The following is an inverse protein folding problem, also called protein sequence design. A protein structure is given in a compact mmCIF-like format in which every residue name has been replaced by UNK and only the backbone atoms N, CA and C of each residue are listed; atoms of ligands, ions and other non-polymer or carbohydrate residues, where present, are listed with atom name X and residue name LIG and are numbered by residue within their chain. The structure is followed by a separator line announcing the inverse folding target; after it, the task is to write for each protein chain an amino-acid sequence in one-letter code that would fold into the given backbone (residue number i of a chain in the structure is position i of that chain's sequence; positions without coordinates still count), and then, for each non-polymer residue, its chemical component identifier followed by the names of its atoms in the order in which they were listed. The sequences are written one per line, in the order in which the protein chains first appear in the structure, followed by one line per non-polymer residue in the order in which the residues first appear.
data_IF_838256869550
#
_entry.id   IF_838256869550
#
_cell.length_a   1.000
_cell.length_b   1.000
_cell.length_c   1.000
_cell.angle_alpha   90.00
_cell.angle_beta   90.00
_cell.angle_gamma   90.00
#
_symmetry.space_group_name_H-M   'P 1'
#
loop_
_entity.id
_entity.type
_entity.pdbx_description
1 polymer ?
#
# COMPACT_ATOMS: atom_id res chain seq x y z
N UNK A 1 -74.86 33.43 -15.28
CA UNK A 1 -73.70 32.82 -15.30
C UNK A 1 -73.62 32.80 -13.93
N UNK A 2 -73.23 31.88 -13.80
CA UNK A 2 -73.15 30.89 -12.33
C UNK A 2 -71.82 31.03 -11.74
N UNK A 3 -71.41 32.03 -10.85
CA UNK A 3 -69.83 31.88 -10.08
C UNK A 3 -70.24 30.41 -8.80
N UNK A 4 -69.64 29.81 -9.12
CA UNK A 4 -69.01 28.67 -8.58
C UNK A 4 -68.11 29.14 -7.47
N UNK A 5 -68.37 29.55 -6.45
CA UNK A 5 -67.24 29.87 -5.49
C UNK A 5 -66.68 28.46 -4.33
N UNK A 6 -65.12 28.39 -4.37
CA UNK A 6 -64.95 27.04 -3.83
C UNK A 6 -65.32 27.37 -2.38
N UNK A 7 -65.29 26.39 -2.01
CA UNK A 7 -65.74 26.66 0.10
C UNK A 7 -64.40 26.47 0.45
N UNK A 8 -64.13 27.68 1.57
CA UNK A 8 -63.31 27.46 2.58
C UNK A 8 -62.44 26.16 3.20
N UNK A 9 -63.83 25.46 3.01
CA UNK A 9 -63.49 24.06 3.93
C UNK A 9 -62.73 23.13 3.38
N UNK A 10 -62.59 23.15 2.03
CA UNK A 10 -62.15 22.24 0.75
C UNK A 10 -60.67 22.48 0.61
N UNK A 11 -60.01 23.82 1.02
CA UNK A 11 -59.15 24.23 0.63
C UNK A 11 -58.11 23.74 2.60
N UNK A 12 -58.69 23.94 3.51
CA UNK A 12 -58.33 23.13 4.92
C UNK A 12 -58.49 21.97 4.97
N UNK A 13 -59.35 21.46 4.26
CA UNK A 13 -59.01 19.48 3.92
C UNK A 13 -57.98 18.92 3.07
N UNK A 14 -57.38 20.24 2.01
CA UNK A 14 -56.78 20.05 1.25
C UNK A 14 -55.37 20.08 1.65
N UNK A 15 -54.90 20.78 2.96
CA UNK A 15 -54.10 21.49 3.81
C UNK A 15 -53.74 20.26 4.57
N UNK A 16 -54.58 20.04 5.38
CA UNK A 16 -54.83 18.82 6.13
C UNK A 16 -54.31 17.42 5.57
N UNK A 17 -54.75 17.33 4.50
CA UNK A 17 -54.30 16.11 3.83
C UNK A 17 -52.65 15.84 3.99
N UNK A 18 -52.35 16.80 3.14
CA UNK A 18 -50.63 17.40 2.82
C UNK A 18 -49.85 17.35 3.91
N UNK A 19 -50.62 17.43 5.15
CA UNK A 19 -49.70 17.55 5.94
C UNK A 19 -50.02 16.46 6.80
N UNK A 20 -51.02 15.42 6.91
CA UNK A 20 -51.14 14.09 7.52
C UNK A 20 -50.10 12.82 6.37
N UNK A 21 -50.01 13.39 4.88
CA UNK A 21 -49.10 12.41 3.80
C UNK A 21 -47.66 12.73 4.31
N UNK A 22 -47.31 14.14 4.36
CA UNK A 22 -45.86 14.52 4.85
C UNK A 22 -45.58 13.58 6.30
N UNK A 23 -46.82 13.86 7.11
CA UNK A 23 -46.07 12.99 8.81
C UNK A 23 -45.81 11.72 8.50
N UNK A 24 -46.90 10.79 7.38
CA UNK A 24 -47.07 9.14 6.97
C UNK A 24 -45.75 8.82 6.21
N UNK A 25 -45.17 10.17 5.52
CA UNK A 25 -44.38 9.57 4.31
C UNK A 25 -42.90 9.82 5.74
N UNK A 26 -43.16 10.94 6.46
CA UNK A 26 -41.78 11.16 7.59
C UNK A 26 -41.47 9.38 8.23
N UNK A 27 -42.48 9.64 8.80
CA UNK A 27 -43.10 7.64 9.86
C UNK A 27 -42.37 6.16 8.44
N UNK A 28 -42.72 6.52 7.72
CA UNK A 28 -42.33 5.34 6.81
C UNK A 28 -41.00 5.61 6.41
N UNK A 29 -40.25 6.81 6.32
CA UNK A 29 -39.14 6.58 6.40
C UNK A 29 -38.15 6.38 7.60
N UNK A 30 -38.81 6.81 8.11
CA UNK A 30 -37.33 6.43 9.43
C UNK A 30 -38.38 4.71 9.81
N UNK A 31 -39.14 3.97 9.61
CA UNK A 31 -39.16 2.65 9.88
C UNK A 31 -38.01 1.99 8.52
N UNK A 32 -37.90 2.59 6.81
CA UNK A 32 -37.58 1.61 6.53
C UNK A 32 -35.37 1.87 7.04
N UNK A 33 -35.47 3.36 7.36
CA UNK A 33 -33.90 3.31 8.21
C UNK A 33 -33.84 2.51 9.44
N UNK A 34 -34.83 2.20 10.03
CA UNK A 34 -34.47 1.31 10.88
C UNK A 34 -34.25 -0.37 10.47
N UNK A 35 -34.75 -0.39 9.67
CA UNK A 35 -34.87 -1.95 9.21
C UNK A 35 -33.77 -2.13 8.29
N UNK A 36 -33.01 -0.75 7.68
CA UNK A 36 -32.17 -0.77 7.24
C UNK A 36 -30.59 -0.75 8.19
N UNK A 37 -31.21 -0.11 9.12
CA UNK A 37 -29.83 0.19 10.31
C UNK A 37 -29.77 -1.57 11.06
N UNK A 38 -30.79 -2.43 11.49
CA UNK A 38 -30.47 -3.50 11.83
C UNK A 38 -29.68 -4.43 10.96
N UNK A 39 -29.43 -4.32 9.41
CA UNK A 39 -28.89 -4.80 8.86
C UNK A 39 -27.69 -4.28 8.21
N UNK A 40 -26.90 -4.96 8.56
CA UNK A 40 -25.56 -4.18 7.93
C UNK A 40 -25.03 -4.31 6.58
N UNK A 41 -24.99 -5.53 6.12
CA UNK A 41 -24.96 -6.09 4.68
C UNK A 41 -25.87 -5.88 3.88
N UNK A 42 -26.88 -5.13 4.62
CA UNK A 42 -27.79 -4.73 3.57
C UNK A 42 -29.37 -5.83 3.31
N UNK A 43 -30.28 -5.27 2.71
CA UNK A 43 -31.44 -5.93 2.55
C UNK A 43 -32.10 -6.48 0.92
N UNK A 44 -32.39 -7.18 0.61
CA UNK A 44 -32.82 -7.58 -0.81
C UNK A 44 -34.75 -6.67 -0.78
N UNK A 45 -35.19 -6.42 -1.98
CA UNK A 45 -36.25 -5.70 -1.84
C UNK A 45 -37.53 -6.76 -1.18
N UNK A 46 -37.61 -7.91 -1.59
CA UNK A 46 -38.56 -9.34 -0.71
C UNK A 46 -38.17 -9.25 0.34
N UNK A 47 -37.19 -9.18 1.24
CA UNK A 47 -36.89 -9.17 2.31
C UNK A 47 -37.15 -8.15 3.61
N UNK A 48 -37.20 -6.42 2.95
CA UNK A 48 -37.01 -5.26 3.19
C UNK A 48 -39.05 -5.10 3.04
N UNK A 49 -39.76 -5.68 2.06
CA UNK A 49 -41.12 -6.62 2.02
C UNK A 49 -41.43 -6.95 3.19
N UNK A 50 -40.76 -8.10 3.54
CA UNK A 50 -41.08 -9.46 4.59
C UNK A 50 -40.94 -8.12 6.10
N UNK A 51 -39.60 -7.62 6.32
CA UNK A 51 -39.97 -6.88 7.03
C UNK A 51 -40.21 -5.37 7.86
N UNK A 52 -40.91 -5.17 6.67
CA UNK A 52 -41.78 -4.14 6.48
C UNK A 52 -43.38 -3.96 6.16
N UNK A 53 -43.86 -5.18 6.60
CA UNK A 53 -45.21 -5.38 6.11
C UNK A 53 -46.08 -4.92 6.76
N UNK A 54 -46.33 -3.79 7.58
CA UNK A 54 -46.91 -2.98 7.72
C UNK A 54 -47.13 -1.72 7.19
N UNK A 55 -46.12 -1.65 6.40
CA UNK A 55 -46.49 -0.73 5.38
C UNK A 55 -46.91 -0.49 3.92
N UNK A 56 -47.69 0.67 3.56
CA UNK A 56 -48.37 0.31 2.18
C UNK A 56 -47.20 0.40 1.30
N UNK A 57 -47.72 -0.45 -0.41
CA UNK A 57 -46.43 -0.76 -0.88
C UNK A 57 -46.21 0.31 -1.70
N UNK A 58 -46.89 1.59 -2.02
CA UNK A 58 -47.02 2.84 -2.94
C UNK A 58 -45.90 3.47 -1.63
N UNK A 59 -46.26 3.85 -0.31
CA UNK A 59 -45.38 5.05 0.25
C UNK A 59 -44.25 4.16 0.68
N UNK A 60 -43.98 3.05 0.69
CA UNK A 60 -42.71 2.30 0.71
C UNK A 60 -41.76 2.48 -0.21
N UNK A 61 -42.37 2.71 -1.31
CA UNK A 61 -41.51 2.68 -2.58
C UNK A 61 -41.17 4.26 -2.89
N UNK A 62 -42.00 5.58 -2.15
CA UNK A 62 -41.86 6.75 -2.19
C UNK A 62 -41.25 6.81 -1.10
N UNK A 63 -40.70 6.24 -0.04
CA UNK A 63 -39.77 6.60 1.21
C UNK A 63 -38.50 6.10 0.61
N UNK A 64 -38.44 4.98 0.02
CA UNK A 64 -37.32 4.71 -0.28
C UNK A 64 -36.56 5.37 -1.35
N UNK A 65 -37.36 5.91 -2.46
CA UNK A 65 -36.78 6.84 -3.76
C UNK A 65 -36.33 8.32 -2.54
N UNK A 66 -37.07 8.72 -1.68
CA UNK A 66 -36.70 9.93 -1.01
C UNK A 66 -35.41 9.46 -0.11
N UNK A 67 -35.35 8.61 0.44
CA UNK A 67 -34.00 7.88 1.29
C UNK A 67 -32.92 8.00 0.46
N UNK A 68 -33.06 7.31 -0.96
CA UNK A 68 -32.25 7.15 -2.38
C UNK A 68 -31.70 8.66 -2.31
N UNK A 69 -32.87 9.55 -2.83
CA UNK A 69 -32.91 10.98 -3.39
C UNK A 69 -31.92 11.75 -2.02
N UNK A 70 -32.32 11.72 -1.04
CA UNK A 70 -31.30 12.24 0.46
C UNK A 70 -30.20 12.05 0.38
N UNK A 71 -29.86 10.56 -0.11
CA UNK A 71 -28.31 9.99 0.23
C UNK A 71 -28.26 9.01 1.44
N UNK A 72 -29.51 8.85 2.10
CA UNK A 72 -28.94 8.48 3.62
C UNK A 72 -28.89 6.29 3.06
N UNK A 73 -29.57 5.88 1.81
CA UNK A 73 -29.28 4.61 1.31
C UNK A 73 -28.38 4.97 0.00
N UNK A 74 -27.74 3.67 -0.31
CA UNK A 74 -27.21 3.24 -1.13
C UNK A 74 -27.60 1.84 -1.40
N UNK A 75 -28.06 1.93 -3.19
CA UNK A 75 -28.61 0.42 -4.20
C UNK A 75 -27.33 -0.03 -4.32
N UNK A 76 -27.06 -1.79 -4.11
CA UNK A 76 -25.97 -2.44 -4.85
C UNK A 76 -26.80 -3.39 -5.37
N UNK A 77 -25.86 -4.26 -6.62
CA UNK A 77 -26.45 -4.73 -7.45
C UNK A 77 -26.79 -6.22 -6.02
N UNK A 78 -27.75 -7.08 -6.71
CA UNK A 78 -27.38 -8.22 -6.01
C UNK A 78 -27.02 -9.42 -6.63
N UNK A 79 -27.42 -10.53 -6.06
CA UNK A 79 -26.62 -11.88 -6.77
C UNK A 79 -27.18 -12.42 -7.64
N UNK A 80 -28.67 -12.32 -7.95
CA UNK A 80 -29.39 -12.69 -9.13
C UNK A 80 -29.34 -10.69 -10.48
N UNK A 81 -29.28 -11.41 -11.30
CA UNK A 81 -29.77 -10.23 -12.70
C UNK A 81 -30.95 -9.77 -12.39
N UNK A 82 -30.77 -8.36 -11.90
CA UNK A 82 -31.34 -7.68 -12.16
C UNK A 82 -32.21 -7.31 -10.32
N UNK A 83 -32.00 -7.53 -9.35
CA UNK A 83 -31.59 -7.85 -8.28
C UNK A 83 -31.03 -6.80 -7.82
N UNK A 84 -31.54 -5.91 -6.59
CA UNK A 84 -30.92 -4.92 -6.02
C UNK A 84 -30.77 -5.52 -4.32
N UNK A 85 -29.90 -5.12 -3.63
CA UNK A 85 -29.80 -4.64 -1.84
C UNK A 85 -29.33 -3.47 -1.81
N UNK A 86 -30.53 -2.60 -0.83
CA UNK A 86 -30.34 -1.36 -0.23
C UNK A 86 -29.68 -1.69 1.57
N UNK A 87 -28.91 -0.99 1.38
CA UNK A 87 -27.68 -0.74 2.15
C UNK A 87 -27.65 0.99 2.93
N UNK A 88 -27.68 1.24 4.42
CA UNK A 88 -27.63 2.46 5.14
C UNK A 88 -26.01 2.89 4.25
N UNK A 89 -26.14 4.61 4.39
CA UNK A 89 -24.31 4.38 3.53
C UNK A 89 -23.76 4.75 4.90
N UNK A 90 -22.61 4.00 5.05
CA UNK A 90 -21.96 4.15 6.27
C UNK A 90 -20.44 5.94 5.76
N UNK A 91 -20.61 5.91 4.27
CA UNK A 91 -19.91 7.00 3.99
C UNK A 91 -20.25 8.36 3.86
N UNK A 92 -19.06 8.92 4.16
CA UNK A 92 -19.46 10.50 3.45
C UNK A 92 -20.29 10.97 2.55
N UNK A 93 -21.32 12.39 2.50
CA UNK A 93 -21.71 12.46 1.03
C UNK A 93 -20.78 13.36 0.59
N UNK A 94 -20.72 14.12 -0.28
CA UNK A 94 -19.66 14.76 -1.48
C UNK A 94 -20.98 15.39 -1.82
N UNK A 95 -20.47 16.75 -1.93
CA UNK A 95 -21.27 17.72 -2.78
C UNK A 95 -21.31 17.52 -3.88
N UNK A 96 -22.19 17.71 -4.64
CA UNK A 96 -22.43 17.81 -6.32
C UNK A 96 -21.75 16.74 -6.91
N UNK A 97 -22.35 15.09 -5.91
CA UNK A 97 -22.07 13.85 -6.74
C UNK A 97 -23.24 13.64 -7.38
N UNK A 98 -22.80 12.49 -7.87
CA UNK A 98 -24.02 11.47 -8.81
C UNK A 98 -24.08 10.76 -7.85
N UNK A 99 -24.95 9.96 -8.03
CA UNK A 99 -25.86 8.84 -7.40
C UNK A 99 -24.28 7.38 -7.18
N UNK A 100 -23.76 6.98 -8.89
CA UNK A 100 -22.65 6.12 -9.14
C UNK A 100 -21.47 6.39 -8.26
N UNK A 101 -20.59 8.33 -8.62
CA UNK A 101 -19.83 8.86 -7.95
C UNK A 101 -20.02 8.70 -6.61
N UNK A 102 -20.95 8.65 -5.87
CA UNK A 102 -21.27 8.53 -4.27
C UNK A 102 -20.99 7.04 -4.06
N UNK A 103 -21.43 6.28 -4.70
CA UNK A 103 -21.29 4.97 -4.48
C UNK A 103 -20.08 4.09 -4.23
N UNK A 104 -19.22 4.46 -5.51
CA UNK A 104 -17.76 4.43 -5.58
C UNK A 104 -17.11 4.76 -4.13
N UNK A 105 -17.32 6.33 -3.95
CA UNK A 105 -16.53 6.90 -3.04
C UNK A 105 -16.40 6.20 -1.67
N UNK A 106 -18.40 5.99 -1.51
CA UNK A 106 -18.29 5.11 0.06
C UNK A 106 -17.66 3.72 0.31
N UNK A 107 -17.80 3.06 -0.87
CA UNK A 107 -16.75 1.89 -1.30
C UNK A 107 -15.18 1.94 -1.04
N UNK A 108 -14.80 2.98 -1.31
CA UNK A 108 -13.24 3.23 -1.31
C UNK A 108 -13.01 3.72 0.57
N UNK A 109 -13.99 4.96 0.69
CA UNK A 109 -13.66 5.17 2.31
C UNK A 109 -13.90 3.84 3.22
N UNK A 110 -14.52 2.83 2.97
CA UNK A 110 -14.68 1.20 3.78
C UNK A 110 -13.48 0.70 4.16
N UNK A 111 -12.50 0.94 2.89
CA UNK A 111 -11.48 0.02 2.52
C UNK A 111 -10.21 0.80 3.05
N UNK A 112 -10.66 1.98 3.50
CA UNK A 112 -9.55 2.81 4.23
C UNK A 112 -7.78 2.86 3.69
N UNK A 113 -7.27 2.31 4.81
CA UNK A 113 -5.70 2.44 4.32
C UNK A 113 -5.23 0.98 3.26
N UNK A 114 -5.97 0.18 3.21
CA UNK A 114 -5.82 -1.25 2.30
C UNK A 114 -6.18 -0.76 0.79
N UNK A 115 -7.01 0.29 0.57
CA UNK A 115 -7.63 0.34 -0.71
C UNK A 115 -8.18 -0.48 -0.84
N UNK A 116 -8.75 -0.41 -1.94
CA UNK A 116 -9.65 -1.06 -3.29
C UNK A 116 -9.65 -1.74 -4.35
N UNK A 117 -9.34 -2.66 -4.75
CA UNK A 117 -8.98 -2.62 -6.58
C UNK A 117 -9.84 -2.50 -7.43
N UNK A 118 -9.87 -2.48 -8.40
CA UNK A 118 -10.84 -1.96 -9.43
C UNK A 118 -11.84 -3.06 -10.11
N UNK A 119 -11.28 -4.33 -9.96
CA UNK A 119 -12.19 -5.54 -9.94
C UNK A 119 -13.24 -5.20 -9.27
N UNK A 120 -13.02 -5.48 -7.85
CA UNK A 120 -13.67 -5.63 -6.73
C UNK A 120 -14.86 -4.19 -6.20
N UNK A 121 -14.22 -3.31 -6.51
CA UNK A 121 -15.43 -1.59 -7.04
C UNK A 121 -16.33 -2.74 -8.54
N UNK A 122 -15.34 -3.18 -9.53
CA UNK A 122 -16.89 -3.52 -10.41
C UNK A 122 -18.02 -4.71 -10.32
N UNK A 123 -16.95 -5.82 -9.14
CA UNK A 123 -18.25 -6.72 -8.96
C UNK A 123 -18.91 -6.39 -7.66
N UNK A 124 -18.65 -5.15 -7.08
CA UNK A 124 -19.77 -4.56 -5.95
C UNK A 124 -20.53 -3.29 -6.30
N UNK A 125 -20.25 -2.38 -7.44
CA UNK A 125 -20.86 -1.80 -8.22
C UNK A 125 -21.83 -1.94 -9.36
N UNK A 126 -21.33 -3.33 -9.76
CA UNK A 126 -22.17 -3.82 -10.85
C UNK A 126 -22.23 -3.02 -12.60
N UNK A 127 -21.63 -1.52 -12.33
CA UNK A 127 -21.00 -0.53 -13.03
C UNK A 127 -20.42 -1.33 -14.38
N UNK A 128 -20.63 -0.98 -15.88
CA UNK A 128 -20.10 -1.14 -16.49
C UNK A 128 -18.67 -0.42 -16.74
N UNK A 129 -17.73 -1.21 -17.12
CA UNK A 129 -16.12 -1.05 -17.28
C UNK A 129 -15.80 0.50 -17.50
N UNK A 130 -16.86 0.70 -18.74
CA UNK A 130 -16.54 2.10 -19.44
C UNK A 130 -17.30 3.50 -18.03
N UNK A 131 -18.43 3.23 -17.40
CA UNK A 131 -18.77 4.01 -16.72
C UNK A 131 -18.02 4.51 -15.31
N UNK A 132 -17.49 3.13 -14.90
CA UNK A 132 -16.50 3.12 -13.89
C UNK A 132 -15.31 3.82 -13.79
N UNK A 133 -14.51 3.81 -15.23
CA UNK A 133 -13.34 4.49 -15.52
C UNK A 133 -13.57 5.71 -15.50
N UNK A 134 -15.17 6.43 -15.91
CA UNK A 134 -15.16 8.11 -16.13
C UNK A 134 -15.33 8.74 -14.90
N UNK A 135 -16.17 8.28 -14.00
CA UNK A 135 -16.36 8.11 -12.36
C UNK A 135 -15.05 7.99 -11.78
N UNK A 136 -14.02 7.16 -11.55
CA UNK A 136 -13.00 7.04 -11.34
C UNK A 136 -11.92 8.33 -11.61
N UNK A 137 -12.31 8.57 -13.03
CA UNK A 137 -11.45 10.06 -13.38
C UNK A 137 -11.58 11.45 -12.88
N UNK A 138 -13.20 11.33 -12.90
CA UNK A 138 -13.96 12.66 -12.01
C UNK A 138 -13.38 12.60 -10.68
N UNK A 139 -13.55 11.85 -10.07
CA UNK A 139 -13.44 11.23 -8.48
C UNK A 139 -11.75 11.78 -8.09
N UNK A 140 -10.91 11.87 -9.10
CA UNK A 140 -9.13 11.90 -9.40
C UNK A 140 -8.86 13.37 -9.23
N UNK A 141 -9.55 13.64 -10.65
CA UNK A 141 -9.70 15.10 -10.89
C UNK A 141 -10.08 16.31 -10.10
N UNK A 142 -10.86 15.68 -9.31
CA UNK A 142 -11.57 16.53 -7.74
C UNK A 142 -10.70 16.41 -6.63
N UNK A 143 -9.56 15.12 -6.74
CA UNK A 143 -8.85 15.03 -5.56
C UNK A 143 -9.48 14.38 -4.39
N UNK A 144 -10.54 13.37 -4.33
CA UNK A 144 -11.24 13.15 -3.28
C UNK A 144 -10.24 11.85 -3.09
N UNK A 145 -10.01 11.19 -4.47
CA UNK A 145 -9.87 9.38 -4.91
C UNK A 145 -8.24 9.70 -5.20
N UNK A 146 -7.66 8.73 -4.96
CA UNK A 146 -5.96 8.66 -5.53
C UNK A 146 -6.37 7.14 -6.46
N UNK A 147 -5.27 6.41 -7.33
CA UNK A 147 -4.94 5.40 -7.44
C UNK A 147 -3.69 5.35 -7.08
N UNK A 148 -3.02 4.05 -6.55
CA UNK A 148 -1.74 3.59 -6.16
C UNK A 148 -1.67 1.93 -7.20
N UNK A 149 -0.54 1.96 -7.47
CA UNK A 149 -0.77 0.31 -7.90
C UNK A 149 0.44 0.00 -7.10
N UNK A 150 0.07 -1.09 -6.75
CA UNK A 150 0.49 -2.29 -5.43
C UNK A 150 1.64 -2.83 -5.60
N UNK A 151 2.98 -2.56 -4.86
CA UNK A 151 4.44 -3.23 -5.28
C UNK A 151 4.22 -4.63 -5.49
N UNK A 152 4.46 -5.34 -6.68
CA UNK A 152 4.62 -6.51 -7.01
C UNK A 152 3.97 -6.72 -8.01
N UNK A 153 2.67 -6.17 -8.09
CA UNK A 153 1.20 -6.58 -8.80
C UNK A 153 1.14 -4.98 -10.04
N UNK A 154 0.64 -5.51 -11.10
CA UNK A 154 0.45 -4.53 -11.60
C UNK A 154 -0.78 -3.39 -11.74
N UNK A 155 -1.59 -4.44 -10.65
CA UNK A 155 -2.89 -3.59 -10.52
C UNK A 155 -3.23 -2.72 -9.33
N UNK A 156 -3.85 -1.69 -10.16
CA UNK A 156 -4.89 -0.81 -9.73
C UNK A 156 -4.92 -0.82 -8.65
N UNK A 157 -4.82 -0.10 -7.26
CA UNK A 157 -5.81 -0.16 -6.21
C UNK A 157 -6.17 1.82 -5.72
N UNK A 158 -7.19 2.00 -5.44
CA UNK A 158 -7.98 3.25 -5.53
C UNK A 158 -8.26 3.80 -3.54
N UNK A 159 -7.89 4.69 -3.13
CA UNK A 159 -7.95 5.11 -1.78
C UNK A 159 -8.52 6.65 -1.88
N UNK A 160 -8.70 6.86 -0.62
CA UNK A 160 -9.08 8.06 -0.19
C UNK A 160 -7.65 9.35 -0.58
N UNK A 161 -7.54 10.48 -1.27
CA UNK A 161 -6.72 11.10 -1.09
C UNK A 161 -5.85 11.34 0.09
N UNK A 162 -6.57 11.79 0.92
CA UNK A 162 -5.73 12.56 2.24
C UNK A 162 -4.97 11.10 3.24
N UNK A 163 -5.90 9.73 2.39
CA UNK A 163 -5.03 8.75 3.83
C UNK A 163 -3.67 7.96 2.81
N UNK A 164 -2.82 7.73 4.33
CA UNK A 164 -1.53 7.07 3.84
C UNK A 164 -1.68 5.59 3.36
N UNK A 165 -1.50 5.39 2.43
CA UNK A 165 -1.38 3.57 2.01
C UNK A 165 -0.44 3.05 3.08
N UNK A 166 -1.26 2.03 3.38
CA UNK A 166 -0.47 0.76 4.18
C UNK A 166 1.15 0.65 3.30
N UNK A 167 1.70 0.18 4.43
CA UNK A 167 3.47 -0.65 3.43
C UNK A 167 3.05 -1.84 2.84
N UNK A 168 2.29 -2.28 3.25
CA UNK A 168 1.94 -3.52 2.33
C UNK A 168 1.63 -3.36 0.72
N UNK A 169 1.24 -2.07 0.85
CA UNK A 169 0.70 -2.05 -0.98
C UNK A 169 2.07 -1.27 -1.30
N UNK A 170 2.57 -0.14 -0.63
CA UNK A 170 3.98 0.65 -1.40
C UNK A 170 4.77 0.07 -1.09
N UNK A 171 5.50 -1.07 -0.28
CA UNK A 171 6.85 -1.70 -0.26
C UNK A 171 7.42 -1.35 1.13
N UNK A 172 6.94 0.19 1.36
CA UNK A 172 7.77 0.68 2.69
C UNK A 172 8.57 1.54 2.01
N UNK A 173 10.02 1.69 2.82
CA UNK A 173 10.47 3.35 2.48
C UNK A 173 11.18 3.46 1.10
N UNK A 174 11.59 1.73 0.96
CA UNK A 174 12.78 1.37 -0.08
C UNK A 174 12.49 0.97 -1.69
N UNK A 175 10.94 1.41 -1.55
CA UNK A 175 10.21 1.35 -2.76
C UNK A 175 9.75 2.95 -3.59
N UNK A 176 10.44 3.31 -4.75
CA UNK A 176 10.31 4.51 -4.97
C UNK A 176 9.32 3.88 -6.96
N UNK A 177 8.38 4.34 -6.92
CA UNK A 177 7.48 3.95 -7.99
C UNK A 177 7.17 2.70 -8.46
N UNK A 178 7.20 1.81 -7.22
CA UNK A 178 6.68 0.58 -7.38
C UNK A 178 8.12 -0.12 -7.91
N UNK A 179 9.38 0.39 -7.59
CA UNK A 179 10.33 -0.69 -8.11
C UNK A 179 11.49 -0.06 -6.67
N UNK A 180 11.96 -1.30 -6.37
CA UNK A 180 12.60 -0.88 -5.53
C UNK A 180 14.16 -0.08 -5.52
N UNK A 181 14.28 0.73 -4.82
CA UNK A 181 15.68 1.77 -4.71
C UNK A 181 16.70 0.77 -4.95
N UNK A 182 17.15 0.00 -5.71
CA UNK A 182 18.33 -0.94 -5.34
C UNK A 182 19.85 0.01 -4.78
N UNK A 183 19.66 1.29 -5.60
CA UNK A 183 21.36 1.99 -5.50
C UNK A 183 21.28 2.80 -4.34
N UNK A 184 19.94 3.43 -3.72
CA UNK A 184 19.70 3.71 -2.53
C UNK A 184 20.14 2.46 -1.03
N UNK A 185 19.61 1.66 -1.40
CA UNK A 185 19.17 -0.10 -0.19
C UNK A 185 21.27 -0.08 -0.47
N UNK A 186 21.93 0.09 -1.58
CA UNK A 186 23.27 -0.51 -1.51
C UNK A 186 24.02 1.14 -0.89
N UNK A 187 23.53 2.04 -1.02
CA UNK A 187 24.06 3.36 -0.38
C UNK A 187 24.30 3.03 0.77
N UNK A 188 22.55 2.77 1.28
CA UNK A 188 22.62 2.75 2.86
C UNK A 188 23.52 1.80 3.37
N UNK A 189 23.26 0.28 3.00
CA UNK A 189 24.36 -0.74 3.19
C UNK A 189 25.76 -0.13 3.84
N UNK A 190 26.85 -0.04 2.36
CA UNK A 190 27.28 0.91 2.81
C UNK A 190 27.76 2.00 3.48
N UNK A 191 27.24 2.74 3.92
CA UNK A 191 27.20 3.77 5.21
C UNK A 191 27.27 3.32 6.58
N UNK A 192 25.91 2.19 6.78
CA UNK A 192 25.81 1.54 7.87
C UNK A 192 27.42 0.30 7.96
N UNK A 193 27.94 0.16 6.75
CA UNK A 193 28.85 -0.86 6.91
C UNK A 193 30.01 -0.26 7.21
N UNK A 194 30.41 0.79 7.06
CA UNK A 194 31.01 2.17 6.60
C UNK A 194 31.40 2.80 8.33
N UNK A 195 30.44 2.85 8.82
CA UNK A 195 30.60 3.34 10.31
C UNK A 195 31.01 2.22 11.12
N UNK A 196 30.77 1.18 10.76
CA UNK A 196 30.84 -0.04 11.83
C UNK A 196 32.35 -0.47 11.49
N UNK A 197 32.71 -0.28 10.02
CA UNK A 197 34.23 -1.13 9.69
C UNK A 197 35.03 0.21 9.25
N UNK A 198 36.51 0.10 9.68
CA UNK A 198 37.56 0.67 9.76
C UNK A 198 37.56 0.37 7.94
N UNK A 199 37.42 1.20 6.80
CA UNK A 199 37.48 1.56 5.63
C UNK A 199 38.68 1.32 5.57
N UNK A 200 38.94 0.45 4.40
CA UNK A 200 40.40 0.14 3.60
C UNK A 200 39.50 0.40 2.39
N UNK A 201 39.99 1.23 1.60
CA UNK A 201 39.37 1.66 -0.14
C UNK A 201 40.86 1.46 -0.70
N UNK A 202 41.42 0.65 -1.08
CA UNK A 202 42.50 0.76 -2.25
C UNK A 202 43.64 1.21 -0.89
N UNK A 203 44.98 1.52 -0.98
CA UNK A 203 46.27 1.62 -0.65
C UNK A 203 45.84 3.38 0.47
N UNK A 204 44.69 3.93 0.70
CA UNK A 204 44.41 4.99 0.91
C UNK A 204 43.59 4.80 2.45
N UNK A 205 44.32 5.01 3.68
CA UNK A 205 43.34 4.70 4.98
C UNK A 205 43.27 6.09 5.56
N UNK A 206 41.49 6.04 4.96
CA UNK A 206 40.83 7.32 5.40
C UNK A 206 40.97 7.23 7.32
N UNK A 207 40.82 8.54 8.24
CA UNK A 207 41.13 8.60 9.17
C UNK A 207 39.92 8.90 10.04
N UNK A 208 38.86 8.01 9.43
CA UNK A 208 37.58 7.99 10.17
C UNK A 208 37.67 6.86 11.31
N UNK A 209 37.49 7.42 12.93
CA UNK A 209 37.79 6.16 14.13
C UNK A 209 36.40 5.98 13.22
N UNK A 210 36.25 4.52 12.73
CA UNK A 210 35.02 3.70 13.35
C UNK A 210 34.69 2.99 14.33
N UNK A 211 34.00 2.52 14.85
CA UNK A 211 33.41 1.88 16.07
C UNK A 211 34.59 0.94 16.31
N UNK A 212 34.65 -0.08 15.10
CA UNK A 212 36.08 -1.46 15.43
C UNK A 212 37.50 -0.38 15.94
N UNK A 213 37.87 0.03 14.68
CA UNK A 213 39.42 0.82 15.07
C UNK A 213 39.48 1.49 16.56
N UNK A 214 38.31 2.52 16.93
CA UNK A 214 38.01 2.79 18.53
C UNK A 214 38.13 2.02 19.43
N UNK A 215 37.55 0.63 19.17
CA UNK A 215 37.59 -0.34 20.01
C UNK A 215 39.21 -0.81 20.27
N UNK A 216 39.39 -1.26 18.86
CA UNK A 216 40.55 -1.97 19.21
C UNK A 216 41.77 -1.11 19.66
N UNK A 217 42.06 0.41 18.87
CA UNK A 217 42.94 1.32 19.76
C UNK A 217 42.86 1.77 21.30
N UNK A 218 41.30 1.61 21.86
CA UNK A 218 41.39 1.84 23.28
C UNK A 218 41.69 0.42 24.07
N UNK A 219 41.50 -0.55 23.97
CA UNK A 219 41.54 -1.78 24.31
C UNK A 219 42.97 -2.63 23.59
N UNK A 220 44.12 -2.38 23.14
CA UNK A 220 45.79 -2.86 22.19
C UNK A 220 45.75 -3.84 23.08
N UNK A 221 45.56 -3.91 24.17
CA UNK A 221 46.00 -4.94 25.01
C UNK A 221 45.00 -6.44 25.78
N UNK A 222 43.70 -6.01 25.27
CA UNK A 222 43.06 -6.35 25.98
C UNK A 222 42.06 -7.32 24.84
N UNK A 223 42.22 -7.82 23.63
CA UNK A 223 41.48 -8.41 22.52
C UNK A 223 40.62 -9.01 22.70
N UNK A 224 39.79 -9.33 24.02
CA UNK A 224 38.38 -9.50 24.33
C UNK A 224 37.67 -8.70 24.49
N UNK A 225 38.09 -7.64 25.10
CA UNK A 225 37.47 -5.94 24.96
C UNK A 225 37.49 -5.36 24.11
N UNK A 226 38.58 -5.33 23.36
CA UNK A 226 38.43 -4.81 21.95
C UNK A 226 37.30 -5.33 20.88
N UNK A 227 37.11 -6.52 21.08
CA UNK A 227 36.06 -7.29 20.32
C UNK A 227 34.51 -7.00 20.98
N UNK A 228 34.45 -7.32 22.31
CA UNK A 228 32.95 -6.92 23.12
C UNK A 228 32.40 -5.23 22.96
N UNK A 229 33.01 -4.31 22.78
CA UNK A 229 33.03 -2.59 22.72
C UNK A 229 33.08 -1.94 21.61
N UNK A 230 33.34 -3.21 20.12
CA UNK A 230 32.83 -3.01 19.30
C UNK A 230 31.54 -3.38 17.99
N UNK A 231 30.78 -4.08 19.26
CA UNK A 231 29.47 -3.90 18.63
C UNK A 231 27.97 -2.59 19.13
N UNK A 232 27.56 -2.76 18.53
CA UNK A 232 26.54 -1.48 18.25
C UNK A 232 24.97 -2.08 17.77
N UNK A 233 24.37 -1.12 18.72
CA UNK A 233 22.55 -1.63 18.36
C UNK A 233 22.33 -1.12 16.85
N UNK A 234 21.26 -1.79 16.59
CA UNK A 234 20.66 -0.90 15.16
C UNK A 234 20.03 0.63 15.32
N UNK A 235 19.74 1.02 16.90
CA UNK A 235 18.89 2.15 16.99
C UNK A 235 20.34 3.15 17.19
N UNK A 236 21.51 2.62 17.28
CA UNK A 236 22.85 3.68 17.34
C UNK A 236 23.21 3.64 15.90
N UNK A 237 23.13 2.78 15.02
CA UNK A 237 23.35 2.96 13.73
C UNK A 237 22.21 4.02 13.43
N UNK A 238 20.73 3.89 13.45
CA UNK A 238 19.73 4.57 13.25
C UNK A 238 19.87 5.82 13.55
N UNK A 239 20.40 6.58 14.85
CA UNK A 239 20.76 7.65 14.96
C UNK A 239 22.02 8.27 14.24
N UNK A 240 22.99 7.64 13.60
CA UNK A 240 24.31 8.39 13.06
C UNK A 240 23.89 8.57 11.58
N UNK A 241 22.68 7.77 11.13
CA UNK A 241 22.21 7.99 9.92
C UNK A 241 21.63 9.04 10.17
N UNK A 242 20.48 9.58 10.76
CA UNK A 242 19.78 10.87 10.99
C UNK A 242 20.79 11.80 11.49
N UNK A 243 21.90 11.36 11.80
CA UNK A 243 22.66 13.06 11.72
C UNK A 243 23.27 12.88 11.15
N UNK A 244 24.22 11.88 10.43
CA UNK A 244 24.52 12.36 8.66
C UNK A 244 23.56 13.20 7.90
N UNK A 245 22.43 13.01 7.98
CA UNK A 245 21.36 13.61 6.77
C UNK A 245 21.23 12.91 5.94
N UNK A 246 21.78 11.49 5.52
CA UNK A 246 21.72 10.86 4.53
C UNK A 246 20.53 10.73 3.92
N UNK A 247 19.67 10.68 4.48
CA UNK A 247 18.38 10.57 3.76
C UNK A 247 17.30 11.36 4.19
N UNK A 248 16.24 11.84 3.29
CA UNK A 248 15.60 12.52 3.22
C UNK A 248 14.10 12.16 3.82
N UNK A 249 13.96 10.98 3.94
CA UNK A 249 13.05 9.81 3.97
C UNK A 249 13.01 9.50 5.67
N UNK A 250 11.84 9.43 6.43
CA UNK A 250 12.30 9.14 7.78
C UNK A 250 12.59 7.48 7.45
N UNK A 251 13.62 6.75 8.33
CA UNK A 251 13.99 5.69 8.37
C UNK A 251 12.94 5.13 9.60
N UNK A 252 12.75 3.99 9.97
CA UNK A 252 12.61 2.94 11.18
C UNK A 252 13.81 2.33 11.35
N UNK A 253 13.60 2.05 12.51
CA UNK A 253 14.80 0.69 13.05
C UNK A 253 14.31 -0.49 12.44
N UNK A 254 13.36 -1.03 12.29
CA UNK A 254 13.26 -2.22 11.50
C UNK A 254 13.91 -2.07 9.71
N UNK A 255 13.87 -0.74 8.87
CA UNK A 255 14.23 -0.33 8.29
C UNK A 255 16.03 -0.90 8.32
N UNK A 256 16.47 -0.42 8.99
CA UNK A 256 17.71 -0.18 9.26
C UNK A 256 18.63 -1.63 9.31
N UNK A 257 17.28 -2.41 10.30
CA UNK A 257 17.76 -3.98 10.68
C UNK A 257 17.84 -4.91 9.50
N UNK A 258 16.46 -4.08 8.52
CA UNK A 258 16.63 -5.08 7.21
C UNK A 258 17.94 -4.64 6.27
N UNK A 259 18.24 -3.22 6.61
CA UNK A 259 19.58 -2.98 5.71
C UNK A 259 21.00 -3.90 6.27
N UNK A 260 20.96 -3.82 7.59
CA UNK A 260 22.08 -4.93 8.03
C UNK A 260 21.88 -6.09 8.11
N UNK A 261 20.41 -6.67 7.64
CA UNK A 261 20.70 -8.24 7.15
C UNK A 261 21.13 -8.38 6.05
N UNK A 262 21.02 -7.25 4.95
CA UNK A 262 21.97 -7.15 3.16
C UNK A 262 23.16 -7.61 3.94
N UNK A 263 23.83 -6.46 4.38
CA UNK A 263 25.39 -6.10 4.72
C UNK A 263 26.10 -7.56 5.73
N UNK A 264 24.80 -8.36 6.65
CA UNK A 264 25.15 -9.60 6.95
C UNK A 264 25.47 -11.09 5.85
N UNK A 265 24.50 -10.87 5.22
CA UNK A 265 24.76 -11.96 4.11
C UNK A 265 25.81 -11.44 2.83
N UNK A 266 26.22 -10.00 3.24
CA UNK A 266 27.06 -10.02 2.38
C UNK A 266 29.00 -10.87 2.68
N UNK A 267 28.54 -10.56 4.44
CA UNK A 267 29.42 -11.58 5.03
C UNK A 267 30.54 -9.71 5.78
N UNK A 268 30.01 -8.82 5.73
CA UNK A 268 30.70 -7.50 5.72
C UNK A 268 30.24 -7.18 7.46
N UNK A 269 29.49 -7.93 7.92
CA UNK A 269 29.53 -7.80 9.39
C UNK A 269 28.60 -9.31 10.06
N UNK A 270 29.20 -9.33 11.70
CA UNK A 270 28.25 -10.04 12.29
C UNK A 270 27.18 -9.61 13.25
N UNK A 271 26.33 -10.58 13.67
CA UNK A 271 25.50 -10.47 14.23
C UNK A 271 25.13 -11.21 16.04
N UNK A 272 25.35 -10.64 16.97
CA UNK A 272 25.09 -11.11 18.20
C UNK A 272 23.54 -11.51 18.03
N UNK A 273 23.71 -12.79 19.20
CA UNK A 273 22.09 -13.24 19.64
C UNK A 273 21.51 -12.17 20.39
N UNK A 274 22.10 -11.28 20.97
CA UNK A 274 21.25 -9.71 21.56
C UNK A 274 20.58 -8.70 21.00
N UNK A 275 21.07 -9.30 19.44
CA UNK A 275 20.60 -8.01 18.11
C UNK A 275 21.66 -7.10 17.83
N UNK A 276 22.83 -6.77 18.60
CA UNK A 276 24.17 -5.93 18.15
C UNK A 276 25.07 -6.47 17.01
N UNK A 277 25.35 -5.73 16.46
CA UNK A 277 26.25 -5.58 14.96
C UNK A 277 27.32 -5.43 15.18
N UNK A 278 28.16 -5.87 14.84
CA UNK A 278 30.00 -5.38 14.49
C UNK A 278 30.03 -6.01 12.97
N UNK A 279 31.35 -4.85 12.46
CA UNK A 279 32.11 -5.26 11.65
C UNK A 279 33.07 -6.46 11.33
N UNK A 280 33.26 -7.51 10.34
CA UNK A 280 33.79 -7.98 10.23
C UNK A 280 35.05 -7.72 9.14
N UNK A 281 36.30 -7.78 9.62
CA UNK A 281 37.30 -7.61 8.46
C UNK A 281 36.82 -8.78 7.50
N UNK A 282 36.99 -8.01 6.20
CA UNK A 282 36.76 -8.43 4.76
C UNK A 282 38.08 -9.11 4.68
N UNK A 283 38.30 -10.62 4.72
CA UNK A 283 38.94 -11.73 4.15
C UNK A 283 38.76 -12.13 2.89
N UNK A 284 38.71 -11.50 1.98
CA UNK A 284 38.88 -12.35 0.75
C UNK A 284 39.53 -13.14 0.64
N UNK A 285 39.52 -14.57 0.75
CA UNK A 285 40.39 -15.29 0.60
C UNK A 285 40.33 -15.89 -0.88
N UNK A 286 40.62 -15.29 -1.69
CA UNK A 286 40.66 -16.04 -3.20
C UNK A 286 41.31 -17.20 -2.93
N UNK A 287 40.42 -18.07 -3.60
CA UNK A 287 41.63 -19.76 -4.02
C UNK A 287 42.35 -19.07 -5.41
N UNK A 288 43.38 -20.00 -5.43
CA UNK A 288 43.88 -19.67 -6.52
C UNK A 288 43.15 -19.96 -7.79
N UNK A 289 42.42 -20.95 -7.90
CA UNK A 289 41.48 -21.20 -8.83
C UNK A 289 40.29 -20.26 -9.33
N UNK A 290 39.67 -19.71 -8.40
CA UNK A 290 38.79 -18.10 -8.71
C UNK A 290 39.35 -17.12 -9.49
N UNK A 291 41.43 -16.92 -9.41
CA UNK A 291 41.55 -16.06 -10.49
C UNK A 291 42.25 -16.72 -12.11
N UNK A 292 41.86 -18.02 -12.20
CA UNK A 292 41.77 -18.98 -13.36
C UNK A 292 40.44 -18.39 -14.12
N UNK A 293 40.55 -17.84 -15.75
CA UNK A 293 39.73 -17.38 -16.15
C UNK A 293 38.79 -18.42 -16.53
N UNK A 294 38.94 -20.00 -16.60
CA UNK A 294 38.35 -20.84 -17.08
C UNK A 294 37.31 -20.85 -15.83
N UNK A 295 37.05 -20.83 -14.76
CA UNK A 295 35.77 -20.71 -13.54
C UNK A 295 34.98 -20.05 -13.94
N UNK A 296 35.37 -18.72 -14.68
CA UNK A 296 34.44 -18.05 -15.18
C UNK A 296 34.09 -17.82 -16.20
N UNK A 297 34.03 -19.02 -17.08
CA UNK A 297 34.49 -18.86 -18.33
C UNK A 297 33.01 -19.33 -19.06
N UNK A 298 31.95 -18.13 -19.75
CA UNK A 298 30.36 -18.77 -19.72
C UNK A 298 30.73 -20.12 -20.99
N UNK A 299 31.29 -20.23 -21.34
CA UNK A 299 31.35 -21.29 -22.60
C UNK A 299 32.57 -22.44 -22.10
N UNK A 300 32.58 -22.55 -20.89
CA UNK A 300 33.22 -24.00 -20.38
C UNK A 300 32.31 -24.92 -20.81
N UNK A 301 31.35 -25.58 -21.24
CA UNK A 301 31.16 -26.53 -21.22
C UNK A 301 30.94 -27.26 -22.81
N UNK A 302 31.37 -26.31 -23.48
CA UNK A 302 31.86 -26.24 -24.92
C UNK A 302 33.10 -26.60 -25.39
N UNK A 303 34.11 -26.06 -24.32
CA UNK A 303 35.53 -25.94 -24.66
C UNK A 303 36.03 -27.16 -24.85
N UNK A 304 36.60 -27.52 -25.84
CA UNK A 304 37.52 -28.85 -25.91
C UNK A 304 39.03 -28.83 -26.76
N UNK A 305 39.63 -29.58 -26.37
CA UNK A 305 41.12 -29.81 -27.70
C UNK A 305 40.30 -29.96 -28.75
N UNK A 306 41.01 -28.97 -29.70
CA UNK A 306 40.68 -29.06 -31.70
C UNK A 306 39.07 -28.97 -32.30
N UNK A 307 38.48 -28.54 -31.03
CA UNK A 307 37.17 -27.92 -31.51
C UNK A 307 37.28 -26.40 -31.49
N UNK A 308 35.69 -25.83 -31.78
CA UNK A 308 36.12 -24.28 -32.71
C UNK A 308 36.36 -23.44 -31.18
N UNK A 309 35.37 -23.98 -29.98
CA UNK A 309 35.58 -23.19 -29.00
C UNK A 309 37.19 -24.53 -28.11
N UNK A 310 37.94 -24.19 -27.70
CA UNK A 310 39.21 -24.90 -27.58
C UNK A 310 40.14 -23.56 -26.47
N UNK A 311 40.76 -24.68 -25.63
CA UNK A 311 41.92 -24.18 -24.93
C UNK A 311 43.41 -23.82 -26.12
N UNK A 312 43.42 -24.25 -26.64
CA UNK A 312 44.39 -23.89 -27.64
C UNK A 312 44.32 -22.45 -28.65
N UNK A 313 42.76 -21.54 -28.96
CA UNK A 313 42.90 -20.88 -29.08
C UNK A 313 41.98 -19.90 -28.21
N UNK A 314 41.56 -20.08 -26.96
CA UNK A 314 41.18 -19.56 -26.19
C UNK A 314 41.53 -17.65 -25.62
N UNK A 315 40.56 -16.78 -25.97
CA UNK A 315 40.75 -15.40 -26.29
C UNK A 315 40.91 -14.76 -25.16
N UNK A 316 39.72 -15.69 -23.76
CA UNK A 316 39.94 -15.40 -22.24
C UNK A 316 41.19 -15.52 -21.63
N UNK A 317 42.00 -16.76 -22.22
CA UNK A 317 43.12 -17.14 -21.53
C UNK A 317 44.49 -16.51 -22.22
N UNK A 318 44.25 -15.89 -23.42
CA UNK A 318 45.60 -15.02 -24.43
C UNK A 318 45.39 -14.00 -23.37
N UNK A 319 44.14 -13.69 -23.41
CA UNK A 319 44.16 -12.46 -22.59
C UNK A 319 44.35 -11.98 -21.37
N UNK A 320 43.94 -13.44 -20.29
CA UNK A 320 44.54 -13.32 -18.82
C UNK A 320 46.05 -13.35 -18.57
N UNK A 321 46.97 -14.17 -19.43
CA UNK A 321 48.33 -13.99 -19.65
C UNK A 321 48.77 -13.18 -20.34
N UNK A 322 47.96 -12.08 -20.76
CA UNK A 322 49.03 -11.04 -21.43
C UNK A 322 49.44 -9.74 -20.65
N UNK A 323 49.18 -10.12 -18.98
CA UNK A 323 49.59 -9.43 -18.02
C UNK A 323 50.56 -8.82 -17.63
#
# INVERSE_FOLDING_TARGET
MREDGIQPTEILLKHSNMIKEEEEASTSQADVLAVLASNEDGLSNEDLMKQTAGMDVKARGEAVNALLSSGKIEMLPGHTPGAFILRLRKGTQIADATHEEQLIYSLIEESGKKGIWIRDIRDRTGLSQTQMRKVLKVLEQRKLVKSIKAVGTTKKCYMLYDVVADESLTGGTFYSDQQLDSQFVETLAHICVAMLQVDFYGDIVMPNKSKRKFSEDNHKNDPAAAREFAFVHSAEVAQFIREKGVSRVQLNIADIESILSVALLDGLIERRADGMYRALIAKTTRCAPSLCPCIHCPVEADCRPGYIISPQNCEYFSSWLSW
#
